data_IF_587994279539
#
_entry.id   IF_587994279539
#
_cell.length_a   1.000
_cell.length_b   1.000
_cell.length_c   1.000
_cell.angle_alpha   90.00
_cell.angle_beta   90.00
_cell.angle_gamma   90.00
#
_symmetry.space_group_name_H-M   'P 1'
#
loop_
_entity.id
_entity.type
_entity.pdbx_description
1 polymer ?
#
# COMPACT_ATOMS: atom_id res chain seq x y z
N UNK A 1 -11.82 19.56 1.55
CA UNK A 1 -11.69 18.31 2.42
C UNK A 1 -10.46 17.59 1.70
N UNK A 2 -9.28 17.74 2.73
CA UNK A 2 -7.79 17.22 2.22
C UNK A 2 -7.85 16.53 2.43
N UNK A 3 -7.99 14.95 1.56
CA UNK A 3 -7.45 14.07 1.54
C UNK A 3 -5.68 13.91 1.17
N UNK A 4 -4.81 13.48 2.32
CA UNK A 4 -3.64 13.62 2.18
C UNK A 4 -3.35 12.23 1.10
N UNK A 5 -3.00 12.89 -0.17
CA UNK A 5 -3.06 11.69 -1.54
C UNK A 5 -1.55 11.47 -1.47
N UNK A 6 -1.63 9.86 -0.89
CA UNK A 6 -0.49 9.14 -0.65
C UNK A 6 0.13 9.19 -1.92
N UNK A 7 0.62 9.41 -2.84
CA UNK A 7 1.62 9.71 -4.14
C UNK A 7 1.80 8.03 -4.53
N UNK A 8 1.11 6.96 -5.51
CA UNK A 8 1.58 6.39 -5.83
C UNK A 8 2.09 6.31 -7.35
N UNK A 9 3.34 5.80 -7.36
CA UNK A 9 4.20 5.71 -8.45
C UNK A 9 3.75 4.21 -8.96
N UNK A 10 3.26 4.23 -10.13
CA UNK A 10 2.71 2.88 -10.97
C UNK A 10 3.55 2.06 -11.09
N UNK A 11 4.74 3.03 -12.01
CA UNK A 11 5.66 2.53 -12.73
C UNK A 11 6.95 1.47 -12.58
N UNK A 12 6.53 2.19 -10.98
CA UNK A 12 7.70 1.54 -10.18
C UNK A 12 7.39 0.37 -8.70
N UNK A 13 5.25 0.53 -8.76
CA UNK A 13 4.80 0.14 -7.99
C UNK A 13 5.25 0.07 -6.26
N UNK A 14 5.47 1.64 -5.86
CA UNK A 14 5.87 2.07 -4.90
C UNK A 14 5.14 3.27 -4.26
N UNK A 15 4.90 3.64 -3.04
CA UNK A 15 4.45 4.70 -2.74
C UNK A 15 5.68 5.61 -2.64
N UNK A 16 5.40 7.22 -3.08
CA UNK A 16 6.28 7.93 -3.16
C UNK A 16 6.57 9.20 -1.78
N UNK A 17 5.48 8.19 -0.65
CA UNK A 17 5.66 8.93 0.78
C UNK A 17 5.67 7.78 1.78
N UNK A 18 5.91 8.04 2.89
CA UNK A 18 5.98 6.95 4.06
C UNK A 18 4.58 6.48 4.45
N UNK A 19 4.62 5.28 4.12
CA UNK A 19 3.69 4.62 4.81
C UNK A 19 3.00 4.45 6.42
N UNK A 20 2.00 5.95 6.88
CA UNK A 20 1.85 6.08 8.28
C UNK A 20 1.71 4.53 9.17
N UNK A 21 1.47 4.13 8.62
CA UNK A 21 1.32 2.51 9.69
C UNK A 21 2.58 1.55 9.20
N UNK A 22 3.98 2.42 8.95
CA UNK A 22 5.47 1.61 8.30
C UNK A 22 5.59 1.15 9.93
N UNK A 23 5.45 1.15 11.07
CA UNK A 23 5.43 1.08 12.77
C UNK A 23 4.88 -0.29 12.62
N UNK A 24 3.96 -0.46 12.50
CA UNK A 24 3.01 -2.14 12.51
C UNK A 24 3.89 -3.00 12.09
N UNK A 25 4.68 -2.44 10.83
CA UNK A 25 5.03 -3.76 9.88
C UNK A 25 6.77 -3.27 9.54
N UNK A 26 7.72 -3.55 10.39
CA UNK A 26 9.20 -3.16 10.37
C UNK A 26 9.89 -3.95 9.91
N UNK A 27 9.36 -5.00 9.33
CA UNK A 27 9.64 -6.22 8.16
C UNK A 27 9.49 -5.50 7.04
N UNK A 28 8.60 -4.59 6.20
CA UNK A 28 8.36 -4.09 5.45
C UNK A 28 8.85 -2.42 4.97
N UNK A 29 9.13 -1.90 3.72
CA UNK A 29 9.70 -0.96 3.64
C UNK A 29 8.64 0.43 3.77
N UNK A 30 8.75 1.35 4.28
CA UNK A 30 7.80 2.38 4.66
C UNK A 30 7.43 2.51 3.07
N UNK A 31 7.29 1.99 1.92
CA UNK A 31 7.60 2.19 0.62
C UNK A 31 6.44 1.33 -0.18
N UNK A 32 6.62 0.41 0.41
CA UNK A 32 5.88 -0.80 -0.20
C UNK A 32 4.57 -0.64 -0.56
N UNK A 33 4.19 -1.20 -1.60
CA UNK A 33 3.00 -1.32 -1.97
C UNK A 33 2.22 -2.42 -1.84
N UNK A 34 0.94 -2.80 -1.46
CA UNK A 34 0.59 -3.56 -0.80
C UNK A 34 1.13 -5.11 -0.33
N UNK A 35 2.06 -4.69 0.79
CA UNK A 35 2.94 -5.67 0.88
C UNK A 35 3.95 -6.25 -0.23
N UNK A 36 3.95 -5.71 -1.35
CA UNK A 36 5.08 -6.51 -2.54
C UNK A 36 4.27 -7.31 -3.20
N UNK A 37 2.56 -7.98 -2.88
CA UNK A 37 1.77 -8.96 -3.52
C UNK A 37 0.83 -7.94 -4.07
N UNK A 38 0.44 -7.21 -4.70
CA UNK A 38 -0.61 -6.40 -5.52
C UNK A 38 -1.51 -7.51 -6.67
N UNK A 39 -1.00 -9.32 -6.87
CA UNK A 39 -1.59 -9.90 -7.43
C UNK A 39 -3.02 -10.17 -6.27
N UNK A 40 -2.85 -10.49 -5.30
CA UNK A 40 -3.87 -10.84 -4.12
C UNK A 40 -4.62 -9.91 -3.68
N UNK A 41 -3.41 -8.60 -3.05
CA UNK A 41 -3.57 -7.54 -2.48
C UNK A 41 -3.58 -5.83 -3.15
N UNK A 42 -4.85 -5.76 -2.72
CA UNK A 42 -5.31 -4.69 -2.49
C UNK A 42 -4.92 -3.16 -1.78
N UNK A 43 -4.60 -2.31 -1.96
CA UNK A 43 -4.48 -0.95 -0.99
C UNK A 43 -4.21 0.33 -1.28
N UNK A 44 -6.02 0.91 -1.48
CA UNK A 44 -6.46 1.67 -1.93
C UNK A 44 -5.97 3.03 -1.62
N UNK A 45 -6.10 3.10 -0.74
CA UNK A 45 -5.56 4.34 0.22
C UNK A 45 -4.48 4.23 1.51
N UNK A 46 -3.79 3.59 1.66
CA UNK A 46 -2.04 3.90 1.60
C UNK A 46 -2.27 3.18 3.45
N UNK A 47 -3.85 2.05 3.77
CA UNK A 47 -3.95 2.42 4.99
C UNK A 47 -3.96 0.68 5.34
N UNK A 48 -5.27 -0.06 5.09
CA UNK A 48 -5.43 -1.29 4.87
C UNK A 48 -5.45 -1.77 3.41
N UNK A 49 -4.76 -2.60 3.79
CA UNK A 49 -4.38 -3.83 2.31
C UNK A 49 -5.91 -5.13 2.71
N UNK A 50 -6.47 -4.70 1.41
CA UNK A 50 -7.59 -5.54 1.25
C UNK A 50 -7.55 -7.01 0.59
N UNK A 51 -7.96 -8.15 0.58
CA UNK A 51 -7.42 -9.48 -0.11
C UNK A 51 -8.77 -9.57 -1.26
N UNK A 52 -8.20 -9.80 -2.28
CA UNK A 52 -8.87 -10.12 -3.55
C UNK A 52 -9.80 -11.71 -3.45
N UNK A 53 -10.28 -11.91 -2.03
CA UNK A 53 -10.60 -13.63 -1.83
C UNK A 53 -11.87 -13.64 -2.82
N UNK A 54 -12.36 -12.93 -3.16
CA UNK A 54 -13.80 -13.51 -3.93
C UNK A 54 -13.45 -13.52 -5.40
N UNK A 55 -12.08 -14.04 -5.84
CA UNK A 55 -11.69 -14.52 -7.66
C UNK A 55 -10.81 -15.89 -7.12
N UNK A 56 -11.23 -16.38 -6.38
CA UNK A 56 -10.48 -18.28 -5.90
C UNK A 56 -11.93 -18.76 -5.26
#
# INVERSE_FOLDING_TARGET
>A
METPRYFYYPDLSIWLSIDPLSDKYPNLTPYAYCANNPVILGDPDGREIETNLNDI
#
